data_IF_288051988814
#
_entry.id   IF_288051988814
#
_cell.length_a   1.000
_cell.length_b   1.000
_cell.length_c   1.000
_cell.angle_alpha   90.00
_cell.angle_beta   90.00
_cell.angle_gamma   90.00
#
_symmetry.space_group_name_H-M   'P 1'
#
loop_
_entity.id
_entity.type
_entity.pdbx_description
1 polymer ?
#
# COMPACT_ATOMS: atom_id res chain seq x y z
N UNK A 1 -33.24 -9.40 -45.66
CA UNK A 1 -33.45 -8.90 -43.99
C UNK A 1 -32.79 -7.05 -43.98
N UNK A 2 -32.94 -6.14 -43.61
CA UNK A 2 -32.31 -5.00 -43.40
C UNK A 2 -31.27 -5.53 -42.49
N UNK A 3 -30.18 -5.44 -42.79
CA UNK A 3 -28.61 -5.40 -41.44
C UNK A 3 -28.35 -3.87 -41.10
N UNK A 4 -27.92 -3.64 -39.90
CA UNK A 4 -27.46 -2.51 -39.60
C UNK A 4 -26.46 -3.52 -38.87
N UNK A 5 -24.90 -2.24 -38.99
CA UNK A 5 -23.65 -2.61 -38.21
C UNK A 5 -24.02 -1.68 -36.71
N UNK A 6 -23.53 -2.47 -35.57
CA UNK A 6 -22.86 -2.16 -34.53
C UNK A 6 -22.38 -0.78 -34.38
N UNK A 7 -21.85 -0.69 -35.01
CA UNK A 7 -21.13 1.05 -35.43
C UNK A 7 -22.48 2.21 -35.93
N UNK A 8 -23.42 1.68 -37.00
CA UNK A 8 -23.72 2.45 -36.99
C UNK A 8 -25.42 2.14 -35.95
N UNK A 9 -25.72 1.12 -35.63
CA UNK A 9 -26.75 1.65 -34.72
C UNK A 9 -26.30 2.22 -33.12
N UNK A 10 -24.54 2.47 -32.57
CA UNK A 10 -24.15 2.84 -32.01
C UNK A 10 -24.29 4.52 -31.87
N UNK A 11 -24.10 5.04 -33.36
CA UNK A 11 -24.07 6.28 -33.51
C UNK A 11 -25.80 6.69 -33.92
N UNK A 12 -26.89 5.79 -33.85
CA UNK A 12 -28.37 6.08 -33.63
C UNK A 12 -28.69 6.29 -32.14
N UNK A 13 -27.94 5.12 -31.82
CA UNK A 13 -28.33 5.33 -29.60
C UNK A 13 -27.72 6.10 -29.03
N UNK A 14 -26.23 6.90 -29.71
CA UNK A 14 -25.11 7.71 -29.43
C UNK A 14 -24.71 6.82 -27.92
N UNK A 15 -24.32 6.09 -28.23
CA UNK A 15 -23.74 4.69 -27.22
C UNK A 15 -22.21 4.63 -27.85
N UNK A 16 -21.43 4.12 -26.61
CA UNK A 16 -20.56 3.80 -27.11
C UNK A 16 -20.05 2.41 -27.37
N UNK A 17 -19.71 2.20 -28.89
CA UNK A 17 -19.60 0.63 -29.47
C UNK A 17 -19.27 -0.46 -28.56
N UNK A 18 -17.85 0.05 -27.31
CA UNK A 18 -17.50 -0.95 -26.52
C UNK A 18 -19.21 -1.78 -25.87
N UNK A 19 -19.85 -0.47 -25.22
CA UNK A 19 -20.66 -1.24 -24.76
C UNK A 19 -21.71 -1.83 -25.75
N UNK A 20 -22.50 -1.54 -26.65
CA UNK A 20 -23.08 -2.37 -27.63
C UNK A 20 -22.51 -3.60 -27.84
N UNK A 21 -21.16 -4.04 -27.69
CA UNK A 21 -20.32 -5.48 -27.87
C UNK A 21 -20.19 -6.15 -27.13
N UNK A 22 -20.56 -5.30 -25.96
CA UNK A 22 -20.68 -6.23 -24.23
C UNK A 22 -21.79 -6.31 -24.17
N UNK A 23 -22.71 -5.68 -24.76
CA UNK A 23 -24.66 -6.14 -24.80
C UNK A 23 -24.34 -7.06 -25.63
N UNK A 24 -23.79 -7.01 -26.99
CA UNK A 24 -24.22 -8.56 -27.76
C UNK A 24 -23.62 -9.74 -27.18
N UNK A 25 -22.20 -9.60 -26.45
CA UNK A 25 -21.63 -10.84 -25.73
C UNK A 25 -23.20 -11.06 -24.51
N UNK A 26 -23.00 -10.53 -23.66
CA UNK A 26 -24.46 -10.60 -23.03
C UNK A 26 -25.78 -11.26 -23.44
N UNK A 27 -25.87 -10.54 -24.67
CA UNK A 27 -27.25 -11.27 -25.07
C UNK A 27 -27.03 -12.72 -26.15
N UNK A 28 -25.60 -13.20 -25.61
CA UNK A 28 -25.39 -14.32 -27.12
C UNK A 28 -25.69 -13.92 -28.38
N UNK A 29 -25.51 -12.61 -28.74
CA UNK A 29 -25.35 -12.04 -30.25
C UNK A 29 -23.82 -12.33 -30.79
N UNK A 30 -23.35 -13.01 -31.85
CA UNK A 30 -22.15 -13.14 -32.11
C UNK A 30 -22.01 -11.58 -33.14
N UNK A 31 -20.94 -11.08 -32.23
CA UNK A 31 -20.69 -9.48 -33.05
C UNK A 31 -18.97 -9.84 -32.29
N UNK A 32 -18.07 -9.84 -33.37
CA UNK A 32 -16.26 -9.25 -33.09
C UNK A 32 -15.99 -7.92 -33.17
N UNK A 33 -16.35 -7.16 -34.06
CA UNK A 33 -15.83 -6.10 -33.69
C UNK A 33 -17.28 -4.83 -34.04
N UNK A 34 -17.09 -3.79 -34.84
CA UNK A 34 -17.87 -2.56 -34.58
C UNK A 34 -18.36 -2.31 -36.20
N UNK A 35 -17.88 -3.38 -36.95
CA UNK A 35 -18.70 -3.60 -38.38
C UNK A 35 -19.65 -4.43 -38.20
N UNK A 36 -19.63 -5.29 -37.37
CA UNK A 36 -20.25 -6.73 -37.48
C UNK A 36 -21.90 -6.22 -37.48
N UNK A 37 -22.44 -6.86 -39.04
CA UNK A 37 -23.37 -6.78 -38.80
C UNK A 37 -24.77 -8.01 -38.19
N UNK A 38 -25.46 -6.78 -37.34
CA UNK A 38 -27.01 -7.44 -36.77
C UNK A 38 -28.06 -7.37 -37.44
N UNK A 39 -29.38 -7.93 -37.20
CA UNK A 39 -30.71 -8.18 -37.31
C UNK A 39 -31.36 -7.07 -36.66
N UNK A 40 -32.40 -6.95 -37.29
CA UNK A 40 -33.57 -5.52 -37.07
C UNK A 40 -34.16 -5.82 -35.72
N UNK A 41 -34.22 -7.17 -35.71
CA UNK A 41 -34.57 -7.97 -34.14
C UNK A 41 -33.57 -7.99 -33.32
N UNK A 42 -32.48 -8.09 -33.27
CA UNK A 42 -31.13 -8.26 -32.71
C UNK A 42 -30.58 -6.52 -31.97
N UNK A 43 -31.12 -5.29 -33.20
CA UNK A 43 -31.22 -4.37 -32.60
C UNK A 43 -32.32 -3.40 -31.98
N UNK A 44 -33.48 -4.46 -32.04
CA UNK A 44 -34.46 -4.12 -31.03
C UNK A 44 -34.46 -4.52 -29.82
N UNK A 45 -33.52 -5.77 -29.84
CA UNK A 45 -33.62 -6.22 -28.32
C UNK A 45 -32.41 -5.82 -28.03
N UNK A 46 -30.99 -4.74 -28.25
CA UNK A 46 -30.39 -4.32 -27.89
C UNK A 46 -30.65 -2.94 -27.62
N UNK A 47 -31.34 -2.07 -27.69
CA UNK A 47 -32.33 -0.56 -28.06
C UNK A 47 -33.09 -0.94 -26.75
N UNK A 48 -33.84 -1.99 -25.89
CA UNK A 48 -33.93 -1.98 -25.37
C UNK A 48 -33.55 -2.70 -23.79
N UNK A 49 -32.56 -3.65 -24.31
CA UNK A 49 -31.70 -3.56 -22.75
C UNK A 49 -31.11 -2.52 -22.72
N UNK A 50 -30.63 -1.57 -23.59
CA UNK A 50 -30.22 0.02 -22.54
C UNK A 50 -31.40 0.59 -22.02
N UNK A 51 -32.77 0.48 -22.28
CA UNK A 51 -33.45 1.42 -22.02
C UNK A 51 -33.74 1.13 -20.52
N UNK A 52 -33.42 -0.23 -20.33
CA UNK A 52 -34.45 -0.70 -18.83
C UNK A 52 -32.83 -0.56 -18.22
N UNK A 53 -31.55 -0.21 -18.33
CA UNK A 53 -30.14 0.05 -17.87
C UNK A 53 -30.36 1.14 -17.30
N UNK A 54 -30.96 2.22 -18.30
CA UNK A 54 -30.57 4.10 -17.85
C UNK A 54 -31.73 4.30 -17.02
N UNK A 55 -33.33 3.80 -16.70
CA UNK A 55 -33.92 4.28 -15.89
C UNK A 55 -33.76 3.99 -13.99
N UNK A 56 -32.75 3.76 -14.43
CA UNK A 56 -32.61 3.95 -12.50
C UNK A 56 -30.99 4.69 -12.62
N UNK A 57 -31.41 6.03 -12.56
CA UNK A 57 -30.33 7.34 -11.99
C UNK A 57 -30.93 8.30 -12.33
N UNK A 58 -31.52 9.55 -11.58
CA UNK A 58 -31.62 10.99 -11.99
C UNK A 58 -30.49 11.42 -12.16
N UNK A 59 -30.63 12.70 -13.44
CA UNK A 59 -29.37 13.26 -14.36
C UNK A 59 -29.22 14.51 -13.35
N UNK A 60 -28.03 14.64 -12.90
CA UNK A 60 -27.72 16.17 -12.98
C UNK A 60 -26.64 16.46 -14.06
N UNK A 61 -27.01 17.49 -14.88
CA UNK A 61 -26.49 17.69 -16.43
C UNK A 61 -25.10 18.54 -16.17
N UNK A 62 -23.77 18.37 -16.40
CA UNK A 62 -23.27 19.21 -16.81
C UNK A 62 -22.03 19.04 -18.05
N UNK A 63 -22.42 20.16 -18.97
CA UNK A 63 -21.56 19.91 -20.74
C UNK A 63 -19.86 19.75 -19.99
N UNK A 64 -19.95 19.07 -21.58
CA UNK A 64 -17.86 19.84 -21.78
C UNK A 64 -18.28 20.09 -23.12
N UNK A 65 -17.59 21.20 -22.93
CA UNK A 65 -16.87 22.24 -24.23
C UNK A 65 -16.39 21.44 -25.36
N UNK A 66 -16.57 21.54 -26.58
CA UNK A 66 -15.82 21.10 -27.97
C UNK A 66 -14.64 21.16 -28.23
N UNK A 67 -14.09 20.05 -28.72
CA UNK A 67 -12.90 20.09 -29.43
C UNK A 67 -13.12 19.17 -30.51
N UNK A 68 -12.06 19.65 -31.41
CA UNK A 68 -12.23 19.83 -33.29
C UNK A 68 -11.65 18.41 -34.03
N UNK A 69 -12.29 17.40 -35.07
CA UNK A 69 -12.46 16.27 -35.79
C UNK A 69 -11.35 17.20 -36.53
N UNK A 70 -10.54 16.09 -36.92
CA UNK A 70 -9.69 16.05 -38.73
C UNK A 70 -9.70 14.84 -38.59
N UNK A 71 -11.07 14.95 -39.95
CA UNK A 71 -10.63 13.17 -41.09
C UNK A 71 -9.28 13.35 -41.82
N UNK A 72 -8.68 11.97 -42.14
CA UNK A 72 -8.04 11.91 -43.24
C UNK A 72 -8.48 10.38 -43.64
N UNK A 73 -8.86 10.23 -44.63
CA UNK A 73 -9.61 9.00 -45.60
C UNK A 73 -8.66 8.36 -46.14
N UNK A 74 -8.44 7.31 -46.47
CA UNK A 74 -7.44 6.54 -47.50
C UNK A 74 -8.25 4.86 -47.43
N UNK A 75 -9.07 4.68 -48.83
CA UNK A 75 -9.70 3.52 -49.02
C UNK A 75 -8.79 1.72 -49.03
N UNK A 76 -9.14 0.43 -49.31
CA UNK A 76 -8.58 -0.45 -49.23
C UNK A 76 -7.69 -0.85 -50.58
N UNK A 77 -7.41 -2.04 -50.65
CA UNK A 77 -7.12 -2.97 -51.55
C UNK A 77 -6.72 -4.52 -51.15
N UNK A 78 -7.41 -5.13 -51.76
CA UNK A 78 -7.07 -6.59 -51.39
C UNK A 78 -6.37 -7.79 -51.42
N UNK A 79 -7.12 -8.95 -51.21
CA UNK A 79 -6.19 -10.08 -50.63
C UNK A 79 -5.08 -10.78 -51.85
N UNK A 80 -4.35 -11.35 -51.30
CA UNK A 80 -3.71 -12.64 -51.62
C UNK A 80 -2.92 -13.63 -50.78
N UNK A 81 -4.12 -14.91 -50.85
CA UNK A 81 -2.91 -15.56 -49.54
C UNK A 81 -1.05 -16.01 -49.59
N UNK A 82 -0.60 -16.23 -49.41
CA UNK A 82 0.57 -17.13 -49.17
C UNK A 82 1.05 -17.76 -47.79
N UNK A 83 1.69 -18.86 -47.54
CA UNK A 83 1.52 -20.37 -46.79
C UNK A 83 2.45 -19.84 -45.90
N UNK A 84 2.61 -20.42 -45.06
CA UNK A 84 3.53 -20.45 -43.87
C UNK A 84 5.03 -20.79 -44.21
N UNK A 85 5.93 -19.63 -43.74
CA UNK A 85 7.21 -19.67 -43.29
C UNK A 85 7.67 -19.46 -41.51
N UNK A 86 8.36 -20.18 -41.07
CA UNK A 86 9.16 -19.89 -39.90
C UNK A 86 9.90 -18.51 -39.84
N UNK A 87 9.01 -18.01 -38.46
CA UNK A 87 9.73 -16.97 -38.01
C UNK A 87 10.96 -17.31 -37.71
N UNK A 88 12.71 -16.85 -38.05
CA UNK A 88 13.65 -16.94 -36.67
C UNK A 88 13.29 -16.21 -36.01
N UNK A 89 13.88 -17.20 -34.69
CA UNK A 89 14.47 -17.12 -33.02
C UNK A 89 15.28 -15.31 -33.23
N UNK A 90 14.18 -14.62 -32.45
CA UNK A 90 14.92 -13.13 -32.05
C UNK A 90 16.12 -13.23 -31.13
N UNK A 91 16.76 -12.27 -31.07
CA UNK A 91 17.92 -12.07 -30.88
C UNK A 91 17.76 -11.49 -29.56
N UNK A 92 18.26 -11.17 -28.14
CA UNK A 92 17.95 -10.06 -27.41
C UNK A 92 18.68 -8.71 -27.58
N UNK A 93 18.00 -7.81 -27.27
CA UNK A 93 18.30 -6.62 -27.63
C UNK A 93 19.56 -6.09 -27.00
N UNK A 94 20.73 -5.80 -27.62
CA UNK A 94 21.94 -4.94 -27.64
C UNK A 94 21.56 -3.93 -27.06
N UNK A 95 21.91 -4.07 -25.27
CA UNK A 95 22.27 -2.85 -24.71
C UNK A 95 23.33 -1.43 -25.62
N UNK A 96 23.70 -0.26 -25.48
CA UNK A 96 24.40 0.15 -26.27
C UNK A 96 25.21 0.12 -24.89
N UNK A 97 26.61 0.01 -25.37
CA UNK A 97 27.60 0.43 -24.48
C UNK A 97 28.56 1.73 -24.63
N UNK A 98 28.17 2.19 -23.15
CA UNK A 98 28.68 3.42 -22.90
C UNK A 98 30.81 3.52 -23.10
N UNK A 99 31.06 4.19 -23.75
CA UNK A 99 32.59 4.61 -23.49
C UNK A 99 33.19 5.03 -22.35
N UNK A 100 34.37 4.44 -21.80
CA UNK A 100 35.20 4.33 -20.88
C UNK A 100 35.34 6.36 -20.61
N UNK A 101 35.20 6.86 -21.47
CA UNK A 101 35.44 8.61 -21.29
C UNK A 101 34.01 8.53 -21.04
N UNK A 102 33.14 8.55 -21.08
CA UNK A 102 31.61 9.03 -20.87
C UNK A 102 31.30 8.79 -18.89
N UNK A 103 32.01 7.38 -18.67
CA UNK A 103 31.81 6.54 -17.49
C UNK A 103 32.62 7.74 -16.31
N UNK A 104 33.78 7.94 -16.89
CA UNK A 104 35.13 8.24 -15.78
C UNK A 104 34.33 10.02 -15.65
N UNK A 105 33.45 10.85 -16.74
CA UNK A 105 33.29 12.54 -16.41
C UNK A 105 31.79 11.89 -15.26
N UNK A 106 31.45 11.21 -15.44
CA UNK A 106 30.23 10.52 -14.62
C UNK A 106 30.45 10.50 -12.94
N UNK A 107 31.48 9.72 -12.76
CA UNK A 107 32.12 9.50 -11.91
C UNK A 107 32.88 10.71 -11.01
N UNK A 108 33.23 11.39 -11.80
CA UNK A 108 34.36 12.56 -11.63
C UNK A 108 33.77 14.14 -11.00
N UNK A 109 32.26 13.90 -12.09
CA UNK A 109 31.36 14.66 -11.60
C UNK A 109 30.80 14.69 -10.25
N UNK A 110 30.54 13.19 -10.23
CA UNK A 110 29.57 12.68 -9.17
C UNK A 110 30.03 13.49 -7.87
N UNK A 111 31.56 12.36 -7.46
CA UNK A 111 32.10 12.92 -6.72
C UNK A 111 32.50 14.44 -6.15
N UNK A 112 32.66 14.86 -7.14
CA UNK A 112 33.26 16.23 -7.44
C UNK A 112 31.74 17.44 -6.55
N UNK A 113 30.61 16.85 -6.75
CA UNK A 113 29.10 17.26 -6.29
C UNK A 113 29.38 17.00 -4.92
N UNK A 114 29.38 15.71 -4.61
CA UNK A 114 29.58 15.46 -3.61
C UNK A 114 30.57 16.72 -2.29
N UNK A 115 31.38 16.51 -2.50
CA UNK A 115 32.27 17.33 -2.29
C UNK A 115 32.13 18.45 -1.98
N UNK A 116 31.88 19.31 -2.91
CA UNK A 116 31.34 20.79 -3.13
C UNK A 116 30.03 20.85 -1.89
N UNK A 117 29.17 19.93 -2.21
CA UNK A 117 28.15 19.99 -0.95
C UNK A 117 28.60 19.82 0.43
N UNK A 118 29.58 19.51 1.02
CA UNK A 118 29.75 18.81 2.10
C UNK A 118 30.14 20.47 2.27
N UNK A 119 31.51 21.36 1.52
CA UNK A 119 32.16 22.30 1.45
C UNK A 119 30.85 23.25 1.49
N UNK A 120 30.09 24.14 1.19
CA UNK A 120 28.85 24.23 1.17
C UNK A 120 28.22 24.25 2.60
N UNK A 121 27.97 23.10 3.41
CA UNK A 121 27.52 22.89 4.41
C UNK A 121 28.25 23.05 5.61
N UNK A 122 29.65 22.99 5.99
CA UNK A 122 30.69 23.52 6.45
C UNK A 122 30.94 25.10 6.20
N UNK A 123 30.75 25.88 5.40
CA UNK A 123 30.85 27.17 5.43
C UNK A 123 29.76 27.47 5.99
N UNK A 124 28.37 27.17 5.57
CA UNK A 124 27.42 27.63 6.12
C UNK A 124 27.04 27.36 7.92
N UNK A 125 27.85 26.47 8.30
CA UNK A 125 27.92 26.22 10.10
C UNK A 125 28.98 26.98 10.57
N UNK A 126 30.28 27.34 9.78
CA UNK A 126 31.44 27.92 10.41
C UNK A 126 30.95 29.74 10.12
N UNK A 127 29.64 30.18 9.20
CA UNK A 127 29.27 31.60 9.80
C UNK A 127 28.53 31.94 10.23
N UNK A 128 27.92 30.85 11.46
CA UNK A 128 26.82 30.67 12.52
C UNK A 128 25.66 30.88 12.18
N UNK A 129 25.28 30.48 11.14
CA UNK A 129 24.02 29.86 10.57
C UNK A 129 23.33 28.37 11.03
N UNK A 130 22.63 28.87 12.22
CA UNK A 130 21.95 28.09 12.73
C UNK A 130 20.75 27.56 11.89
N UNK A 131 20.42 26.47 11.52
CA UNK A 131 19.21 26.04 10.87
C UNK A 131 18.15 26.32 11.84
N UNK A 132 17.02 27.55 11.69
CA UNK A 132 16.32 27.67 12.00
C UNK A 132 15.26 26.21 11.70
N UNK A 133 15.32 25.26 12.86
CA UNK A 133 14.29 24.32 12.43
C UNK A 133 12.63 24.88 12.91
N UNK A 134 12.51 25.40 11.78
CA UNK A 134 11.04 26.20 11.82
C UNK A 134 10.45 24.73 12.49
N UNK A 135 10.36 25.26 14.06
CA UNK A 135 9.00 24.70 14.47
C UNK A 135 7.71 25.17 13.24
N UNK A 136 7.22 23.91 12.61
CA UNK A 136 6.07 24.19 12.32
C UNK A 136 5.06 24.23 13.05
N UNK A 137 4.72 25.67 13.69
CA UNK A 137 3.57 25.91 14.15
C UNK A 137 2.19 25.23 13.44
N UNK A 138 1.75 24.07 13.23
CA UNK A 138 0.75 23.93 13.02
C UNK A 138 -0.35 24.31 13.93
N UNK A 139 -0.86 25.47 13.50
CA UNK A 139 -2.02 26.31 14.49
C UNK A 139 -3.07 25.25 14.91
N UNK A 140 -2.71 24.12 15.86
CA UNK A 140 -4.25 23.24 16.25
C UNK A 140 -5.09 24.14 17.27
N UNK A 141 -5.39 24.81 15.63
CA UNK A 141 -6.94 25.66 16.62
C UNK A 141 -7.30 24.22 17.46
N UNK A 142 -7.58 24.68 18.35
CA UNK A 142 -8.55 24.24 20.00
C UNK A 142 -10.09 24.20 19.65
N UNK A 143 -9.85 22.93 19.41
CA UNK A 143 -11.46 22.05 19.73
C UNK A 143 -11.64 20.81 19.50
N UNK A 144 -10.85 19.63 19.48
CA UNK A 144 -11.91 18.17 19.74
C UNK A 144 -11.30 17.65 20.97
N UNK A 145 -12.03 17.78 22.44
CA UNK A 145 -12.44 16.81 22.95
C UNK A 145 -12.64 15.38 22.23
N UNK A 146 -11.96 14.67 21.75
CA UNK A 146 -12.75 13.17 21.30
C UNK A 146 -12.72 12.46 22.27
N UNK A 147 -13.98 12.53 22.70
CA UNK A 147 -14.49 11.59 23.91
C UNK A 147 -14.09 10.22 23.20
N UNK A 148 -13.39 9.71 23.98
CA UNK A 148 -13.65 8.02 24.00
C UNK A 148 -12.06 7.79 22.64
N UNK A 149 -10.76 7.84 23.61
CA UNK A 149 -9.67 6.96 22.80
C UNK A 149 -8.77 8.34 21.77
N UNK A 150 -9.31 9.54 22.39
CA UNK A 150 -8.46 10.53 21.79
C UNK A 150 -6.70 10.24 22.25
N UNK A 151 -5.78 9.85 21.68
CA UNK A 151 -4.45 10.32 21.34
C UNK A 151 -4.44 11.97 21.67
N UNK A 152 -3.79 12.34 22.51
CA UNK A 152 -3.61 13.49 23.48
C UNK A 152 -1.93 13.98 22.04
N UNK A 153 -2.35 14.21 21.49
CA UNK A 153 -1.38 14.69 20.68
C UNK A 153 -0.36 15.68 20.96
N UNK A 154 -0.70 16.31 21.83
CA UNK A 154 0.64 17.77 22.49
C UNK A 154 1.56 16.65 23.32
N UNK A 155 0.82 15.66 24.21
CA UNK A 155 1.58 14.63 25.44
C UNK A 155 2.50 14.24 24.67
N UNK A 156 1.98 13.25 23.06
CA UNK A 156 2.92 12.41 21.97
C UNK A 156 3.80 13.38 21.42
N UNK A 157 3.92 14.59 20.84
CA UNK A 157 4.88 15.33 20.87
C UNK A 157 6.15 15.77 21.32
N UNK A 158 5.61 16.21 22.52
CA UNK A 158 6.45 16.48 23.97
C UNK A 158 7.45 15.22 24.40
N UNK A 159 6.19 13.85 24.23
CA UNK A 159 7.28 12.40 24.62
C UNK A 159 8.32 12.27 23.72
N UNK A 160 7.68 12.32 22.66
CA UNK A 160 8.65 11.92 21.12
C UNK A 160 10.22 12.95 21.15
N UNK A 161 10.15 14.04 21.65
CA UNK A 161 11.04 14.63 21.44
C UNK A 161 12.17 14.53 23.08
N UNK A 162 11.25 14.02 24.45
CA UNK A 162 11.85 13.05 25.27
C UNK A 162 12.61 11.66 24.97
N UNK A 163 12.17 10.71 24.10
CA UNK A 163 12.43 9.52 23.67
C UNK A 163 13.85 9.96 22.66
N UNK A 164 13.92 11.46 21.84
CA UNK A 164 14.93 11.05 20.86
C UNK A 164 15.93 11.52 21.82
N UNK A 165 15.81 12.61 22.51
CA UNK A 165 16.71 13.03 23.35
C UNK A 165 17.33 12.25 24.39
N UNK A 166 16.83 11.36 24.82
CA UNK A 166 17.14 10.53 25.57
C UNK A 166 17.89 9.12 24.60
N UNK A 167 17.47 9.07 24.07
CA UNK A 167 18.36 7.76 23.01
C UNK A 167 19.83 8.55 22.13
N UNK A 168 19.79 9.66 22.54
CA UNK A 168 20.82 10.29 21.08
C UNK A 168 21.76 10.58 22.39
N UNK A 169 22.55 9.68 22.53
CA UNK A 169 23.98 10.11 23.83
C UNK A 169 25.29 9.93 22.94
N UNK A 170 26.20 11.29 22.78
CA UNK A 170 27.12 11.49 21.96
C UNK A 170 28.66 10.73 22.67
N UNK A 171 29.27 10.80 21.64
CA UNK A 171 30.26 9.83 21.73
C UNK A 171 31.69 11.07 22.74
N UNK A 172 31.91 12.20 22.10
CA UNK A 172 32.30 13.28 22.73
C UNK A 172 32.24 13.38 24.29
N UNK A 173 33.00 13.19 25.10
CA UNK A 173 32.81 13.50 26.77
C UNK A 173 32.56 14.95 26.32
N UNK A 174 33.11 15.92 25.94
CA UNK A 174 32.48 17.20 26.11
C UNK A 174 30.76 17.49 25.75
N UNK A 175 30.80 16.77 24.88
CA UNK A 175 29.12 17.10 24.74
C UNK A 175 28.01 16.20 25.53
N UNK A 176 29.01 15.44 26.31
CA UNK A 176 27.80 14.70 26.95
C UNK A 176 27.30 15.15 28.15
N UNK A 177 27.96 15.86 28.62
CA UNK A 177 27.37 16.92 29.59
C UNK A 177 26.80 17.74 29.34
N UNK A 178 26.36 18.44 27.88
CA UNK A 178 25.33 18.74 27.52
C UNK A 178 24.08 18.19 27.28
N UNK A 179 24.57 16.47 27.01
CA UNK A 179 23.53 15.90 26.68
C UNK A 179 22.72 15.61 28.15
N UNK A 180 23.33 15.33 28.97
CA UNK A 180 22.86 15.20 29.90
C UNK A 180 22.05 16.60 30.84
N UNK A 181 22.25 17.88 30.65
CA UNK A 181 21.93 18.95 30.51
C UNK A 181 20.03 18.75 30.03
N UNK A 182 20.17 18.54 28.44
CA UNK A 182 19.29 18.20 27.58
C UNK A 182 17.77 17.16 27.85
N UNK A 183 18.68 16.06 28.63
CA UNK A 183 17.62 14.74 29.30
C UNK A 183 17.29 15.28 30.52
N UNK A 184 18.02 15.92 31.64
CA UNK A 184 17.08 16.70 32.71
C UNK A 184 16.50 17.81 32.61
N UNK A 185 16.60 18.21 31.62
CA UNK A 185 15.67 19.87 31.36
C UNK A 185 13.97 19.61 31.26
N UNK A 186 13.69 18.20 31.19
CA UNK A 186 12.32 17.15 30.97
C UNK A 186 12.10 17.07 32.37
N UNK A 187 12.87 17.18 33.25
CA UNK A 187 12.70 16.81 34.47
C UNK A 187 11.63 17.51 35.49
N UNK A 188 12.37 18.96 34.98
CA UNK A 188 11.53 20.24 35.76
C UNK A 188 12.02 19.99 37.57
N UNK A 189 12.02 18.89 37.97
CA UNK A 189 12.80 19.07 39.27
C UNK A 189 13.72 18.04 39.38
N UNK A 190 15.28 18.67 40.23
CA UNK A 190 16.33 17.42 40.64
C UNK A 190 15.69 16.54 41.14
N UNK A 191 15.09 15.22 40.41
CA UNK A 191 15.13 13.90 41.02
C UNK A 191 16.51 13.94 41.81
N UNK A 192 16.25 13.05 42.80
CA UNK A 192 17.11 13.03 43.94
C UNK A 192 18.13 11.70 43.23
N UNK A 193 19.40 11.91 42.69
CA UNK A 193 20.22 11.27 41.53
C UNK A 193 20.86 10.27 43.06
N UNK A 194 20.61 9.48 43.01
CA UNK A 194 21.63 8.68 44.23
C UNK A 194 22.66 7.82 42.97
N UNK A 195 23.44 9.14 42.69
CA UNK A 195 24.30 8.79 41.79
C UNK A 195 25.65 8.47 42.25
N UNK A 196 25.74 7.49 41.54
CA UNK A 196 26.73 5.74 42.02
C UNK A 196 27.06 5.39 40.35
N UNK A 197 28.19 6.15 39.55
CA UNK A 197 28.73 5.73 38.31
C UNK A 197 28.11 5.29 37.58
N UNK A 198 26.57 6.47 36.93
CA UNK A 198 26.14 5.50 35.64
C UNK A 198 26.49 6.74 34.65
N UNK A 199 27.62 5.80 33.75
CA UNK A 199 27.92 6.28 32.94
C UNK A 199 27.95 5.73 31.55
N UNK A 200 26.69 6.31 30.41
CA UNK A 200 25.79 6.25 29.37
C UNK A 200 26.85 5.99 28.57
N UNK A 201 27.01 5.05 27.84
CA UNK A 201 27.22 4.75 27.06
C UNK A 201 26.99 5.74 25.36
N UNK A 202 27.54 5.68 24.48
CA UNK A 202 27.43 6.50 23.27
C UNK A 202 26.09 5.54 22.63
N UNK A 203 25.06 6.19 22.23
CA UNK A 203 23.87 5.80 21.58
C UNK A 203 23.21 6.74 20.39
N UNK A 204 22.92 6.05 19.42
CA UNK A 204 21.85 7.00 18.62
C UNK A 204 20.70 6.41 17.84
N UNK A 205 19.81 7.46 18.09
CA UNK A 205 17.83 7.35 18.11
C UNK A 205 18.18 6.43 16.27
N UNK A 206 17.57 5.97 16.38
CA UNK A 206 17.20 5.06 14.99
C UNK A 206 15.78 5.11 14.66
N UNK A 207 14.97 4.79 15.69
CA UNK A 207 13.31 5.27 15.23
C UNK A 207 12.50 4.98 16.93
N UNK A 208 11.33 5.44 16.69
CA UNK A 208 10.23 4.84 17.97
C UNK A 208 8.88 4.91 17.59
N UNK A 209 7.89 3.98 17.88
CA UNK A 209 6.57 3.62 17.85
C UNK A 209 6.18 3.81 19.35
N UNK A 210 5.33 4.87 19.07
CA UNK A 210 4.46 4.92 20.55
C UNK A 210 3.46 3.53 20.58
N UNK A 211 3.56 2.63 21.59
CA UNK A 211 3.26 1.43 22.05
C UNK A 211 1.54 2.02 22.89
N UNK A 212 1.24 2.64 23.71
CA UNK A 212 0.79 3.25 24.63
C UNK A 212 0.69 4.42 25.16
N UNK A 213 -0.45 5.32 25.21
CA UNK A 213 -0.74 6.72 26.06
C UNK A 213 -1.85 6.95 27.02
N UNK A 214 -1.31 6.58 28.48
CA UNK A 214 -2.35 6.77 29.40
C UNK A 214 -2.48 8.03 29.73
N UNK A 215 -2.60 8.87 30.90
CA UNK A 215 -3.00 10.10 31.58
C UNK A 215 -1.35 10.16 32.33
N UNK A 216 -0.62 9.45 32.83
CA UNK A 216 0.36 9.26 33.57
C UNK A 216 1.66 8.76 32.83
N UNK A 217 1.60 7.63 31.97
CA UNK A 217 2.81 7.23 31.61
C UNK A 217 2.64 6.73 29.88
N UNK A 218 3.57 6.55 29.21
CA UNK A 218 3.61 6.66 28.04
C UNK A 218 4.59 5.53 28.06
N UNK A 219 4.42 4.22 26.76
CA UNK A 219 5.10 3.59 26.29
C UNK A 219 5.79 3.45 24.91
N UNK A 220 6.96 3.06 24.82
CA UNK A 220 7.47 3.38 23.18
C UNK A 220 8.39 2.35 23.38
N UNK A 221 8.22 1.68 21.83
CA UNK A 221 9.14 0.58 21.08
C UNK A 221 9.73 1.17 20.83
N UNK A 222 11.46 1.07 21.25
CA UNK A 222 12.64 2.38 20.45
C UNK A 222 13.50 1.58 20.19
N UNK A 223 14.21 1.32 18.42
CA UNK A 223 14.81 1.01 18.11
C UNK A 223 16.32 2.41 18.05
N UNK A 224 17.63 1.84 18.82
CA UNK A 224 18.66 2.14 18.40
C UNK A 224 19.55 1.67 18.59
N UNK A 225 21.00 2.50 18.40
CA UNK A 225 22.52 1.70 17.94
C UNK A 225 22.97 1.89 19.50
N UNK A 226 23.55 1.52 20.24
CA UNK A 226 24.05 1.04 21.51
C UNK A 226 25.44 1.03 21.27
N UNK A 227 26.48 2.24 22.01
CA UNK A 227 27.91 2.26 21.52
C UNK A 227 29.00 1.18 22.46
N UNK A 228 29.47 0.38 22.25
CA UNK A 228 30.42 -0.65 22.72
C UNK A 228 31.65 0.37 22.84
N UNK A 229 31.77 0.84 23.78
CA UNK A 229 33.27 1.37 24.09
C UNK A 229 34.77 0.48 24.27
N UNK A 230 35.26 0.10 23.50
CA UNK A 230 36.98 -0.35 23.24
C UNK A 230 38.16 0.15 23.57
N UNK A 231 38.58 0.31 24.42
CA UNK A 231 39.84 0.84 24.50
C UNK A 231 41.17 0.76 23.59
N UNK A 232 41.81 0.91 22.67
CA UNK A 232 42.66 0.77 21.85
C UNK A 232 43.83 0.96 22.30
N UNK A 233 45.02 0.47 22.46
CA UNK A 233 46.17 0.67 22.90
C UNK A 233 47.06 0.85 20.75
N UNK A 234 47.04 2.85 20.67
CA UNK A 234 47.73 2.83 19.38
C UNK A 234 49.42 2.98 19.83
N UNK A 235 50.03 2.55 19.37
CA UNK A 235 51.60 2.96 19.18
C UNK A 235 51.97 3.89 17.77
N UNK A 236 52.06 4.81 18.41
CA UNK A 236 52.85 5.84 17.30
C UNK A 236 54.22 5.90 18.28
N UNK A 237 55.27 5.57 17.32
CA UNK A 237 56.60 5.65 17.41
C UNK A 237 56.84 5.07 18.76
N UNK A 238 57.91 5.64 20.02
CA UNK A 238 58.19 5.20 20.90
C UNK A 238 56.81 5.43 21.91
N UNK A 239 55.71 6.07 21.90
CA UNK A 239 54.80 6.85 22.80
C UNK A 239 53.16 5.98 22.37
N UNK A 240 53.00 5.41 23.49
CA UNK A 240 51.73 4.36 23.13
C UNK A 240 50.56 5.00 23.60
N UNK A 241 49.49 5.45 22.99
CA UNK A 241 48.68 6.71 23.25
C UNK A 241 47.11 5.57 23.04
N UNK A 242 46.03 5.80 24.56
CA UNK A 242 44.90 4.93 24.45
C UNK A 242 43.98 5.42 23.20
N UNK A 243 43.16 4.98 22.73
CA UNK A 243 42.23 5.72 21.71
C UNK A 243 41.29 4.51 22.22
N UNK A 244 39.44 4.96 22.48
CA UNK A 244 38.67 4.75 22.78
C UNK A 244 37.83 4.81 21.10
N UNK A 245 37.65 3.80 21.11
CA UNK A 245 36.80 3.18 19.51
C UNK A 245 35.70 2.17 20.09
N UNK A 246 34.46 3.45 19.58
CA UNK A 246 32.84 2.93 19.72
C UNK A 246 32.58 2.04 18.98
N UNK A 247 31.99 0.60 18.99
CA UNK A 247 30.99 -0.24 18.37
C UNK A 247 29.73 -0.12 17.99
N UNK A 248 29.26 0.24 17.24
CA UNK A 248 27.89 0.22 17.66
C UNK A 248 26.90 -1.21 17.23
N UNK A 249 26.30 -1.45 17.74
CA UNK A 249 24.91 -2.56 17.54
C UNK A 249 23.31 -1.81 17.94
N UNK A 250 22.58 -2.93 16.82
CA UNK A 250 21.20 -2.49 17.17
C UNK A 250 20.71 -3.30 18.27
N UNK A 251 19.88 -1.90 19.18
CA UNK A 251 18.82 -2.73 20.11
C UNK A 251 17.41 -2.44 19.88
N UNK A 252 16.51 -2.80 20.46
CA UNK A 252 15.13 -2.96 20.44
C UNK A 252 14.55 -3.18 21.82
N UNK A 253 13.77 -2.22 21.91
CA UNK A 253 13.17 -2.08 23.21
C UNK A 253 11.95 -1.78 24.01
N UNK A 254 11.37 -1.99 24.88
CA UNK A 254 10.07 -1.40 25.42
C UNK A 254 10.76 0.02 26.70
N UNK A 255 10.31 0.84 26.42
CA UNK A 255 10.86 2.38 26.81
C UNK A 255 9.49 3.30 27.80
N UNK A 256 9.11 2.75 29.30
CA UNK A 256 7.95 3.42 29.72
C UNK A 256 8.47 4.93 30.46
N UNK A 257 8.10 6.25 30.20
CA UNK A 257 7.97 7.50 31.09
C UNK A 257 6.94 7.55 31.43
N UNK A 258 6.93 7.44 32.75
CA UNK A 258 6.05 8.10 33.58
C UNK A 258 6.01 10.23 33.44
N UNK A 259 5.24 10.42 32.86
CA UNK A 259 5.05 12.03 32.52
C UNK A 259 3.76 12.79 33.65
N UNK A 260 3.58 14.10 33.88
CA UNK A 260 2.33 14.62 34.33
C UNK A 260 2.41 15.60 33.53
N UNK A 261 0.86 16.39 33.37
CA UNK A 261 0.23 17.28 32.93
C UNK A 261 0.21 18.50 34.15
N UNK A 262 0.62 19.97 33.32
CA UNK A 262 0.18 21.08 34.84
C UNK A 262 -0.12 22.09 33.47
N UNK A 263 -1.12 22.88 33.92
CA UNK A 263 -1.89 23.44 32.97
C UNK A 263 -1.47 22.89 31.90
N UNK A 264 -1.49 23.67 30.40
CA UNK A 264 -0.74 23.29 29.17
C UNK A 264 0.09 23.04 29.09
N UNK A 265 1.47 22.33 30.20
CA UNK A 265 2.95 21.88 29.42
C UNK A 265 2.86 20.41 30.66
N UNK A 266 3.64 19.73 29.67
CA UNK A 266 3.72 18.80 30.25
C UNK A 266 5.44 18.38 31.09
N UNK A 267 5.76 17.77 32.14
CA UNK A 267 6.79 17.62 32.78
C UNK A 267 7.56 15.60 32.45
N UNK A 268 8.76 15.39 32.95
CA UNK A 268 8.78 13.60 32.77
C UNK A 268 8.91 13.87 34.73
N UNK A 269 7.51 12.84 35.31
CA UNK A 269 7.43 13.14 36.49
C UNK A 269 8.38 11.91 37.34
N UNK A 270 9.35 11.11 36.61
CA UNK A 270 10.20 9.99 37.27
C UNK A 270 10.93 9.32 36.52
N UNK A 271 12.00 8.52 36.46
CA UNK A 271 12.94 7.65 36.42
C UNK A 271 12.01 6.83 34.82
N UNK A 272 12.64 6.89 33.57
CA UNK A 272 12.07 6.17 32.78
C UNK A 272 12.51 4.83 32.98
N UNK A 273 11.78 3.83 32.38
CA UNK A 273 12.37 2.07 32.92
C UNK A 273 11.77 1.51 31.22
N UNK A 274 12.73 0.32 31.19
CA UNK A 274 12.88 -0.72 30.28
C UNK A 274 12.22 -1.72 30.21
N UNK A 275 11.57 -2.64 29.20
CA UNK A 275 11.41 -3.72 29.57
C UNK A 275 11.70 -4.55 28.25
N UNK A 276 11.27 -5.93 28.04
CA UNK A 276 11.46 -6.46 26.74
C UNK A 276 10.33 -6.26 25.69
N UNK A 277 10.42 -6.60 24.56
CA UNK A 277 9.45 -6.42 23.59
C UNK A 277 8.76 -7.81 23.46
N UNK A 278 7.46 -7.72 23.86
CA UNK A 278 7.00 -9.18 23.95
C UNK A 278 6.62 -9.56 22.58
N UNK A 279 6.99 -10.85 21.96
CA UNK A 279 6.16 -11.56 20.69
C UNK A 279 4.71 -10.87 20.77
N UNK A 280 4.01 -10.09 19.54
CA UNK A 280 3.22 -9.76 19.31
C UNK A 280 2.11 -11.13 18.22
N UNK A 281 2.91 -12.30 17.61
CA UNK A 281 2.67 -13.31 16.88
C UNK A 281 1.94 -14.68 17.34
N UNK A 282 0.71 -14.65 17.89
CA UNK A 282 -0.03 -15.63 18.32
C UNK A 282 0.82 -16.99 17.84
N UNK A 283 0.75 -17.90 18.43
CA UNK A 283 1.01 -18.96 18.57
C UNK A 283 -0.13 -19.96 18.09
N UNK A 284 0.04 -21.36 17.51
CA UNK A 284 -0.71 -22.35 16.21
C UNK A 284 -2.16 -22.82 17.37
N UNK A 285 -1.76 -22.61 18.62
CA UNK A 285 -2.29 -23.11 19.75
C UNK A 285 -3.66 -22.07 20.06
N UNK A 286 -3.55 -20.63 19.85
CA UNK A 286 -3.93 -19.61 20.43
C UNK A 286 -5.29 -19.30 19.14
N UNK A 287 -5.25 -19.63 17.87
CA UNK A 287 -5.93 -18.93 16.70
C UNK A 287 -6.78 -20.20 16.18
N UNK A 288 -8.18 -20.01 15.59
CA UNK A 288 -8.66 -20.80 14.80
C UNK A 288 -8.30 -21.63 13.67
N UNK A 289 -8.72 -22.67 13.33
CA UNK A 289 -8.23 -23.48 11.96
C UNK A 289 -8.95 -22.82 11.20
N UNK A 290 -8.44 -22.66 10.11
CA UNK A 290 -9.23 -22.10 8.52
C UNK A 290 -9.04 -23.18 7.86
N UNK A 291 -10.43 -23.66 7.46
CA UNK A 291 -10.37 -25.07 6.30
C UNK A 291 -11.39 -24.46 5.00
N UNK A 292 -10.73 -25.25 4.22
CA UNK A 292 -11.72 -25.07 2.53
C UNK A 292 -13.15 -25.69 2.94
N UNK A 293 -13.74 -24.92 2.52
CA UNK A 293 -15.58 -25.39 2.53
C UNK A 293 -15.61 -27.28 1.81
N UNK A 294 -15.77 -27.73 2.42
CA UNK A 294 -15.98 -29.19 2.04
C UNK A 294 -16.94 -29.71 0.88
N UNK A 295 -17.89 -28.70 0.44
CA UNK A 295 -19.48 -29.28 -0.19
C UNK A 295 -19.14 -28.55 -1.11
N UNK A 296 -18.77 -28.78 -2.57
CA UNK A 296 -19.27 -28.31 -3.65
C UNK A 296 -19.90 -29.74 -4.74
N UNK A 297 -21.30 -29.41 -4.67
CA UNK A 297 -22.54 -30.56 -4.64
C UNK A 297 -23.45 -29.89 -6.22
N UNK A 298 -22.44 -29.32 -6.49
CA UNK A 298 -23.01 -28.75 -7.93
C UNK A 298 -23.02 -29.61 -8.78
N UNK A 299 -24.06 -29.70 -10.21
CA UNK A 299 -23.10 -30.23 -11.71
C UNK A 299 -22.04 -29.48 -12.04
N UNK A 300 -21.29 -30.47 -13.08
CA UNK A 300 -20.56 -29.78 -13.43
C UNK A 300 -20.87 -28.63 -14.52
N UNK A 301 -21.56 -28.54 -15.14
CA UNK A 301 -22.28 -27.45 -15.72
C UNK A 301 -22.35 -25.93 -14.98
N UNK A 302 -23.24 -26.42 -13.37
CA UNK A 302 -23.44 -25.14 -12.93
C UNK A 302 -21.93 -24.53 -12.67
N UNK A 303 -20.93 -25.22 -11.94
CA UNK A 303 -20.08 -25.20 -11.31
C UNK A 303 -18.88 -24.47 -12.44
N UNK A 304 -19.22 -24.97 -13.93
CA UNK A 304 -18.47 -23.96 -14.83
C UNK A 304 -18.88 -22.74 -15.17
N UNK A 305 -20.00 -22.43 -15.03
CA UNK A 305 -20.39 -21.18 -15.03
C UNK A 305 -20.41 -20.38 -13.75
N UNK A 306 -20.30 -20.57 -12.34
CA UNK A 306 -19.61 -20.15 -11.38
C UNK A 306 -18.45 -19.91 -11.96
N UNK A 307 -17.29 -20.92 -11.97
CA UNK A 307 -16.03 -20.26 -12.33
C UNK A 307 -16.14 -19.36 -13.42
N UNK A 308 -16.60 -19.49 -14.82
CA UNK A 308 -16.54 -18.30 -15.48
C UNK A 308 -17.41 -17.08 -14.91
N UNK A 309 -18.07 -16.64 -14.22
CA UNK A 309 -18.43 -16.02 -14.16
C UNK A 309 -17.43 -15.52 -12.89
N UNK A 310 -16.50 -15.80 -11.54
CA UNK A 310 -15.90 -15.64 -10.72
C UNK A 310 -14.84 -15.00 -11.43
N UNK A 311 -14.36 -15.76 -12.37
CA UNK A 311 -13.19 -14.96 -13.37
C UNK A 311 -13.14 -13.38 -13.85
N UNK A 312 -14.57 -13.57 -14.63
CA UNK A 312 -15.19 -12.15 -14.67
C UNK A 312 -15.27 -11.37 -14.10
N UNK A 313 -15.74 -12.16 -12.31
CA UNK A 313 -15.87 -10.77 -11.39
C UNK A 313 -14.30 -10.18 -11.25
N UNK A 314 -13.19 -11.17 -11.03
CA UNK A 314 -11.97 -10.43 -10.55
C UNK A 314 -10.94 -9.85 -11.53
N UNK A 315 -11.80 -10.64 -13.05
CA UNK A 315 -11.27 -9.59 -14.04
C UNK A 315 -11.66 -7.95 -14.10
N UNK A 316 -13.11 -7.92 -14.05
CA UNK A 316 -13.23 -6.84 -13.53
C UNK A 316 -13.05 -6.13 -12.26
N UNK A 317 -13.05 -6.82 -11.36
CA UNK A 317 -12.51 -5.77 -9.60
C UNK A 317 -11.12 -5.23 -10.10
N UNK A 318 -10.32 -5.74 -11.22
CA UNK A 318 -8.82 -5.17 -11.74
C UNK A 318 -8.81 -4.27 -12.82
N UNK A 319 -9.91 -4.43 -13.75
CA UNK A 319 -9.48 -3.91 -14.73
C UNK A 319 -11.05 -2.48 -15.25
N UNK A 320 -12.27 -3.11 -14.77
CA UNK A 320 -13.30 -2.24 -15.11
C UNK A 320 -14.09 -2.02 -14.44
N UNK A 321 -14.42 -0.93 -13.45
CA UNK A 321 -15.19 -0.69 -12.69
C UNK A 321 -16.93 -0.28 -12.65
N UNK A 322 -16.92 -0.20 -14.18
CA UNK A 322 -18.46 0.26 -14.29
C UNK A 322 -18.75 -1.79 -14.58
N UNK A 323 -18.30 -2.10 -15.29
CA UNK A 323 -18.87 -3.81 -14.63
C UNK A 323 -18.79 -4.16 -13.89
N UNK A 324 -17.41 -3.97 -13.02
CA UNK A 324 -17.84 -4.67 -11.67
C UNK A 324 -19.20 -4.22 -10.96
N UNK A 325 -19.45 -2.82 -11.33
CA UNK A 325 -21.11 -2.71 -10.85
C UNK A 325 -22.35 -3.22 -10.70
N UNK A 326 -22.38 -3.57 -12.14
CA UNK A 326 -23.09 -4.70 -12.71
C UNK A 326 -23.21 -6.33 -12.51
N UNK A 327 -21.91 -6.19 -11.54
CA UNK A 327 -22.12 -7.92 -11.61
C UNK A 327 -21.75 -8.24 -10.03
N UNK A 328 -22.05 -7.17 -9.54
CA UNK A 328 -21.25 -7.36 -7.72
C UNK A 328 -21.53 -6.15 -7.06
N UNK A 329 -21.41 -6.26 -5.78
CA UNK A 329 -22.22 -5.30 -4.84
C UNK A 329 -20.99 -5.27 -3.39
N UNK A 330 -20.09 -4.40 -2.87
CA UNK A 330 -19.11 -4.62 -1.94
C UNK A 330 -17.80 -4.53 -2.43
N UNK A 331 -17.69 -4.60 -3.66
CA UNK A 331 -16.10 -4.44 -3.85
C UNK A 331 -16.15 -2.88 -5.05
N UNK A 332 -14.91 -2.40 -5.02
CA UNK A 332 -14.60 -1.52 -5.57
C UNK A 332 -13.32 -1.59 -6.37
N UNK A 333 -13.37 -0.83 -7.91
CA UNK A 333 -12.03 -1.41 -8.63
C UNK A 333 -10.59 -0.76 -7.96
N UNK A 334 -10.11 -2.32 -8.58
CA UNK A 334 -8.61 -1.95 -7.68
C UNK A 334 -6.88 -2.00 -8.63
N UNK A 335 -6.91 -1.03 -8.89
CA UNK A 335 -6.12 -0.79 -10.10
C UNK A 335 -4.65 -0.99 -9.54
N UNK A 336 -4.52 -1.31 -8.30
CA UNK A 336 -2.97 -1.51 -7.85
C UNK A 336 -2.99 -2.84 -8.01
N UNK A 337 -3.52 -3.99 -8.90
CA UNK A 337 -3.38 -5.17 -8.76
C UNK A 337 -4.17 -5.52 -10.46
N UNK A 338 -3.35 -7.06 -10.79
CA UNK A 338 -3.89 -7.34 -11.93
C UNK A 338 -4.72 -9.07 -11.42
N UNK A 339 -5.35 -9.16 -12.12
CA UNK A 339 -5.95 -11.06 -11.86
C UNK A 339 -5.42 -11.92 -12.96
N UNK A 340 -5.01 -12.98 -12.32
CA UNK A 340 -3.98 -13.84 -13.06
C UNK A 340 -4.90 -14.91 -13.59
N UNK A 341 -5.36 -15.82 -12.22
CA UNK A 341 -6.15 -16.93 -12.19
C UNK A 341 -6.79 -17.52 -10.82
N UNK A 342 -8.04 -17.72 -11.34
CA UNK A 342 -8.82 -18.74 -10.13
C UNK A 342 -8.29 -20.45 -10.21
N UNK A 343 -7.77 -20.08 -8.67
CA UNK A 343 -6.82 -21.45 -8.70
C UNK A 343 -7.29 -22.39 -7.95
N UNK A 344 -8.22 -21.95 -6.73
CA UNK A 344 -9.48 -22.84 -6.31
C UNK A 344 -10.55 -22.77 -5.95
N UNK A 345 -11.93 -22.98 -6.12
CA UNK A 345 -13.11 -22.58 -6.06
C UNK A 345 -14.16 -23.73 -6.10
N UNK A 346 -14.94 -23.60 -4.51
CA UNK A 346 -16.11 -23.98 -4.00
C UNK A 346 -17.27 -23.63 -3.99
N UNK A 347 -18.50 -23.74 -4.77
CA UNK A 347 -19.36 -23.32 -4.89
C UNK A 347 -20.87 -23.99 -3.70
N UNK A 348 -21.23 -23.66 -2.42
CA UNK A 348 -22.22 -24.73 -1.73
C UNK A 348 -23.26 -23.81 -1.86
N UNK A 349 -24.26 -24.81 -2.92
CA UNK A 349 -25.61 -24.41 -3.06
C UNK A 349 -26.07 -24.17 -1.55
N UNK A 350 -27.07 -22.99 -1.55
CA UNK A 350 -28.10 -22.42 -0.29
C UNK A 350 -29.19 -22.86 -0.98
N UNK A 351 -30.07 -23.50 -1.51
CA UNK A 351 -31.10 -23.19 -2.16
C UNK A 351 -31.25 -21.71 -2.72
N UNK A 352 -32.56 -22.04 -3.56
CA UNK A 352 -33.24 -20.44 -4.24
C UNK A 352 -32.21 -20.00 -4.78
N UNK A 353 -31.29 -20.44 -6.09
CA UNK A 353 -30.35 -20.18 -7.08
C UNK A 353 -28.97 -19.25 -6.22
N UNK A 354 -28.50 -19.70 -5.11
CA UNK A 354 -28.06 -19.18 -3.77
C UNK A 354 -27.18 -20.10 -3.90
N UNK A 355 -25.58 -19.52 -4.26
CA UNK A 355 -24.14 -20.25 -3.80
C UNK A 355 -23.21 -19.30 -2.98
N UNK A 356 -23.14 -19.91 -1.83
CA UNK A 356 -21.99 -19.21 -1.08
C UNK A 356 -20.42 -19.99 -1.68
N UNK A 357 -19.51 -18.85 -2.45
CA UNK A 357 -19.10 -19.05 -3.10
C UNK A 357 -17.32 -18.95 -1.68
N UNK A 358 -16.68 -20.09 -2.04
CA UNK A 358 -15.29 -19.96 -1.56
C UNK A 358 -14.02 -19.87 -2.74
N UNK A 359 -12.75 -19.20 -2.86
CA UNK A 359 -12.33 -18.64 -3.42
C UNK A 359 -10.52 -18.39 -3.14
N UNK A 360 -10.13 -19.15 -4.20
CA UNK A 360 -8.69 -18.60 -3.95
C UNK A 360 -8.00 -18.28 -5.73
N UNK A 361 -7.41 -17.15 -5.12
CA UNK A 361 -7.10 -16.23 -6.51
C UNK A 361 -5.80 -15.47 -6.42
N UNK A 362 -4.94 -16.04 -7.98
CA UNK A 362 -3.81 -15.11 -8.10
C UNK A 362 -3.77 -14.07 -7.79
N UNK A 363 -3.15 -12.97 -7.76
CA UNK A 363 -3.03 -11.72 -8.00
C UNK A 363 -1.72 -11.45 -8.31
N UNK A 364 -2.13 -10.37 -9.10
CA UNK A 364 -0.19 -9.42 -9.32
C UNK A 364 -0.32 -7.92 -9.19
N UNK A 365 1.18 -7.66 -8.41
CA UNK A 365 1.42 -6.54 -7.92
C UNK A 365 2.86 -5.78 -7.95
N UNK A 366 3.58 -4.80 -8.15
CA UNK A 366 4.62 -4.61 -7.41
C UNK A 366 5.59 -5.38 -6.87
N UNK A 367 5.27 -5.94 -6.48
CA UNK A 367 5.83 -6.90 -5.03
C UNK A 367 6.05 -8.54 -5.80
N UNK A 368 5.44 -8.31 -7.13
CA UNK A 368 5.28 -10.15 -7.54
C UNK A 368 3.87 -10.53 -7.45
N UNK A 369 3.25 -12.24 -7.81
CA UNK A 369 2.16 -12.92 -7.65
C UNK A 369 2.03 -13.50 -6.43
N UNK A 370 0.71 -13.10 -5.49
CA UNK A 370 0.52 -13.67 -4.22
C UNK A 370 -0.81 -14.10 -4.53
N UNK A 371 -1.29 -15.30 -3.26
CA UNK A 371 -2.99 -15.66 -3.36
C UNK A 371 -3.38 -14.56 -2.63
N UNK A 372 -4.75 -14.63 -2.60
CA UNK A 372 -5.96 -14.00 -1.94
C UNK A 372 -7.27 -14.87 -1.88
N UNK A 373 -7.47 -15.38 -0.78
CA UNK A 373 -9.13 -16.08 -0.19
C UNK A 373 -9.90 -15.23 -0.28
N UNK A 374 -11.00 -15.70 -0.44
CA UNK A 374 -12.38 -15.04 -0.67
C UNK A 374 -13.69 -15.76 -0.30
N UNK A 375 -14.25 -15.47 0.67
CA UNK A 375 -15.93 -15.87 0.76
C UNK A 375 -16.80 -14.55 0.29
N UNK A 376 -17.67 -15.31 -1.00
CA UNK A 376 -18.85 -14.40 -0.75
C UNK A 376 -19.90 -14.83 -1.35
N UNK A 377 -21.02 -14.46 -1.64
CA UNK A 377 -22.89 -14.93 -2.07
C UNK A 377 -22.76 -14.28 -3.66
N UNK A 378 -23.13 -15.43 -4.32
CA UNK A 378 -23.62 -15.35 -5.74
C UNK A 378 -25.14 -15.99 -5.59
N UNK A 379 -25.22 -14.98 -6.26
CA UNK A 379 -27.13 -15.04 -6.56
C UNK A 379 -27.08 -14.89 -8.48
N UNK A 380 -27.69 -16.43 -8.96
CA UNK A 380 -28.25 -16.45 -10.05
C UNK A 380 -29.44 -15.56 -10.47
N UNK A 381 -29.09 -14.25 -11.45
CA UNK A 381 -30.29 -13.86 -11.74
C UNK A 381 -30.95 -14.53 -13.39
N UNK A 382 -31.65 -13.45 -13.82
CA UNK A 382 -32.57 -14.45 -14.96
C UNK A 382 -31.83 -15.10 -16.47
N UNK A 383 -30.28 -14.05 -16.48
CA UNK A 383 -29.22 -15.11 -17.92
C UNK A 383 -28.22 -14.53 -16.99
N UNK A 384 -28.04 -14.09 -15.60
CA UNK A 384 -26.14 -13.87 -15.15
C UNK A 384 -26.26 -14.46 -13.92
N UNK A 385 -25.09 -13.92 -12.99
CA UNK A 385 -24.84 -13.71 -12.29
C UNK A 385 -24.94 -12.44 -11.20
N UNK A 386 -25.16 -12.36 -9.95
CA UNK A 386 -24.79 -11.05 -9.10
C UNK A 386 -23.53 -11.64 -7.56
N UNK A 387 -22.44 -11.30 -7.69
CA UNK A 387 -21.95 -10.96 -5.96
C UNK A 387 -22.10 -10.18 -4.98
N UNK A 388 -22.08 -10.37 -3.77
CA UNK A 388 -22.42 -9.73 -2.52
C UNK A 388 -21.71 -10.44 -1.67
N UNK A 389 -21.69 -9.37 -0.87
CA UNK A 389 -21.14 -9.98 0.91
C UNK A 389 -19.72 -10.67 0.72
N UNK A 390 -19.03 -9.81 0.49
CA UNK A 390 -17.42 -10.36 0.62
C UNK A 390 -16.63 -10.26 1.81
N UNK A 391 -15.84 -11.32 1.64
CA UNK A 391 -14.49 -11.20 2.96
C UNK A 391 -13.79 -11.84 2.01
N UNK A 392 -12.21 -10.90 2.73
CA UNK A 392 -11.55 -11.61 2.42
C UNK A 392 -10.53 -12.54 3.39
N UNK A 393 -11.03 -14.21 3.69
CA UNK A 393 -10.69 -14.68 4.81
C UNK A 393 -11.52 -16.47 4.11
N UNK A 394 -10.76 -17.31 4.39
CA UNK A 394 -11.24 -18.97 4.51
C UNK A 394 -12.25 -19.19 6.06
N UNK A 395 -13.14 -19.82 5.60
CA UNK A 395 -14.47 -20.45 6.63
C UNK A 395 -13.54 -20.44 7.75
N UNK A 396 -14.11 -20.70 9.32
CA UNK A 396 -13.48 -21.28 10.04
C UNK A 396 -13.88 -22.88 10.10
N UNK A 397 -12.94 -23.68 10.10
CA UNK A 397 -12.83 -24.65 10.54
C UNK A 397 -13.38 -25.48 11.74
N UNK A 398 -13.85 -26.25 12.17
CA UNK A 398 -13.92 -27.41 13.81
C UNK A 398 -12.63 -27.92 13.60
N UNK A 399 -12.57 -27.54 15.00
CA UNK A 399 -10.97 -28.06 15.50
C UNK A 399 -11.70 -29.67 15.67
N UNK A 400 -10.49 -30.26 14.99
CA UNK A 400 -10.75 -32.15 15.25
C UNK A 400 -10.21 -32.66 16.65
#
# INVERSE_FOLDING_TARGET
>A
MKLITINDLAKVLKVNVGVLLVLCQVNGIEAEDENSEITLEQSALLTQALKENDSVVPSTESEPKKKKFSIFSAKPKKEKAEMLRMLPNEKPPKLKKMSAKQAGALVVGGVGFLILSNVVLFGLMASGYKPTQKIIYQEVSATQKASGNGLDLQAKNYLDGFVQTYFTFPEDEKDQEQAVKDINAYFVQNLPVISQGIQRTPSKFEGAVMMSLTDNEATYKVTYSAGEVTTKEVKKGKDTTKQNVVKYHDETTLFTIPYQKVGSAYYISDEPYFSSVPDLQATENQVPTKTWSSTDNNSASVKKDLDKFTKSLFTAYTTDGDTLKLISKGLSLNKGQEFKSLDQATYESKGDNKYHAVVQVTMKNSLGTHVENYQFTIEKQKQSYFATDFKHTLPEGKKE
#
